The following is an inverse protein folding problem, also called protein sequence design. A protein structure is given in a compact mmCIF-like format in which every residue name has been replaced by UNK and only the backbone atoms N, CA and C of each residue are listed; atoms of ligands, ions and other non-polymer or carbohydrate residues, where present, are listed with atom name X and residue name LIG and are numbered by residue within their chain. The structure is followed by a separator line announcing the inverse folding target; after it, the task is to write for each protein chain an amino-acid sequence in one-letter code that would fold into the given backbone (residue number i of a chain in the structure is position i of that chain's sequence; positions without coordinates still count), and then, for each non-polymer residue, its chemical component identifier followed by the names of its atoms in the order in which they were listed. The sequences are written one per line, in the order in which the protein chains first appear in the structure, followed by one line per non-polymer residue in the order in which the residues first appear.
data_IF_744159508204
#
_entry.id   IF_744159508204
#
_cell.length_a   1.000
_cell.length_b   1.000
_cell.length_c   1.000
_cell.angle_alpha   90.00
_cell.angle_beta   90.00
_cell.angle_gamma   90.00
#
_symmetry.space_group_name_H-M   'P 1'
#
loop_
_entity.id
_entity.type
_entity.pdbx_description
1 polymer ?
#
# COMPACT_ATOMS: atom_id res chain seq x y z
N UNK A 1 31.64 -24.74 -24.10
CA UNK A 1 31.34 -24.81 -22.59
C UNK A 1 30.02 -24.03 -22.32
N UNK A 2 29.16 -24.30 -22.19
CA UNK A 2 27.60 -23.55 -22.31
C UNK A 2 27.44 -23.21 -20.90
N UNK A 3 27.30 -22.28 -20.66
CA UNK A 3 26.54 -21.64 -19.08
C UNK A 3 25.11 -21.67 -19.21
N UNK A 4 24.84 -22.76 -18.40
CA UNK A 4 23.33 -23.11 -18.19
C UNK A 4 22.88 -22.08 -16.53
N UNK A 5 22.55 -21.68 -16.15
CA UNK A 5 21.95 -20.48 -15.20
C UNK A 5 20.90 -19.89 -15.50
N UNK A 6 19.83 -20.07 -15.51
CA UNK A 6 18.92 -20.43 -14.25
C UNK A 6 17.22 -20.38 -14.62
N UNK A 7 16.49 -21.36 -14.89
CA UNK A 7 15.41 -21.48 -15.27
C UNK A 7 14.04 -20.63 -14.27
N UNK A 8 14.65 -19.81 -13.52
CA UNK A 8 13.74 -19.36 -12.49
C UNK A 8 13.81 -17.57 -13.19
N UNK A 9 13.02 -17.16 -14.49
CA UNK A 9 12.76 -15.39 -14.38
C UNK A 9 11.42 -15.32 -13.01
N UNK A 10 12.17 -14.38 -12.15
CA UNK A 10 10.82 -14.45 -11.18
C UNK A 10 11.06 -13.07 -11.36
N UNK A 11 9.95 -12.24 -11.38
CA UNK A 11 9.83 -10.84 -11.12
C UNK A 11 9.77 -10.18 -9.78
N UNK A 12 10.32 -9.59 -9.21
CA UNK A 12 10.15 -9.26 -7.59
C UNK A 12 8.88 -7.84 -7.98
N UNK A 13 7.73 -7.63 -7.66
CA UNK A 13 7.16 -7.02 -7.27
C UNK A 13 6.75 -6.48 -5.74
N UNK A 14 7.33 -5.89 -5.37
CA UNK A 14 8.00 -5.21 -4.41
C UNK A 14 7.25 -5.60 -2.74
N UNK A 15 6.25 -6.46 -3.12
CA UNK A 15 5.81 -7.15 -1.52
C UNK A 15 5.71 -8.49 -2.22
N UNK A 16 5.63 -8.91 -3.11
CA UNK A 16 5.87 -10.31 -3.34
C UNK A 16 6.71 -11.33 -4.79
N UNK A 17 7.22 -11.99 -4.86
CA UNK A 17 7.54 -12.47 -5.74
C UNK A 17 7.00 -12.99 -7.43
N UNK A 18 6.81 -12.47 -8.33
CA UNK A 18 5.41 -12.64 -9.51
C UNK A 18 6.40 -13.54 -10.39
N UNK A 19 6.42 -15.26 -10.65
CA UNK A 19 6.43 -16.47 -11.35
C UNK A 19 5.19 -15.98 -12.75
N UNK A 20 6.03 -15.22 -14.15
CA UNK A 20 5.63 -15.34 -15.23
C UNK A 20 5.60 -16.25 -15.89
N UNK A 21 5.98 -17.24 -15.84
CA UNK A 21 5.57 -18.87 -16.17
C UNK A 21 4.42 -19.41 -15.54
N UNK A 22 3.53 -18.87 -14.55
CA UNK A 22 2.74 -19.58 -13.99
C UNK A 22 1.49 -18.78 -13.93
N UNK A 23 1.57 -17.21 -14.12
CA UNK A 23 1.25 -15.89 -14.09
C UNK A 23 0.77 -16.22 -12.66
N UNK A 24 1.83 -15.96 -11.79
CA UNK A 24 1.10 -16.33 -10.32
C UNK A 24 1.99 -15.54 -9.34
N UNK A 25 1.68 -15.00 -8.38
CA UNK A 25 2.77 -14.81 -7.17
C UNK A 25 2.93 -16.05 -6.93
N UNK A 26 4.61 -16.09 -6.09
CA UNK A 26 5.18 -17.35 -5.44
C UNK A 26 4.94 -17.37 -4.08
N UNK A 27 4.32 -16.29 -3.56
CA UNK A 27 4.12 -16.36 -2.22
C UNK A 27 2.54 -16.04 -2.12
N UNK A 28 1.95 -16.09 -0.77
CA UNK A 28 0.12 -16.02 -0.73
C UNK A 28 0.46 -14.70 -0.24
N UNK A 29 -0.72 -13.54 -0.47
CA UNK A 29 -1.02 -12.70 -0.52
C UNK A 29 -0.71 -12.35 0.79
N UNK A 30 0.25 -11.32 1.25
CA UNK A 30 -0.23 -10.99 2.67
C UNK A 30 -1.48 -10.39 3.71
N UNK A 31 -2.52 -9.87 2.85
CA UNK A 31 -4.03 -9.71 3.19
C UNK A 31 -4.84 -11.03 3.25
N UNK A 32 -4.17 -11.94 2.40
CA UNK A 32 -5.03 -13.63 2.90
C UNK A 32 -6.13 -13.35 2.06
N UNK A 33 -6.67 -14.11 2.30
CA UNK A 33 -8.28 -14.78 1.80
C UNK A 33 -9.02 -13.35 1.51
N UNK A 34 -8.46 -12.80 1.88
CA UNK A 34 -9.09 -11.17 1.72
C UNK A 34 -8.65 -10.41 0.56
N UNK A 35 -7.87 -10.70 -0.35
CA UNK A 35 -7.07 -10.36 -1.90
C UNK A 35 -8.23 -11.20 -2.79
N UNK A 36 -8.86 -12.36 -2.24
CA UNK A 36 -9.79 -12.99 -2.94
C UNK A 36 -9.54 -14.56 -2.66
N UNK A 37 -10.49 -15.41 -3.01
CA UNK A 37 -10.57 -16.48 -2.96
C UNK A 37 -8.63 -17.33 -3.01
N UNK A 38 -8.20 -16.78 -4.11
CA UNK A 38 -6.77 -17.42 -4.37
C UNK A 38 -5.73 -16.42 -4.28
N UNK A 39 -5.25 -16.57 -2.95
CA UNK A 39 -4.10 -15.31 -2.37
C UNK A 39 -2.81 -15.25 -3.77
N UNK A 40 -3.01 -16.08 -4.26
CA UNK A 40 -1.51 -16.22 -5.38
C UNK A 40 -2.01 -15.40 -6.96
N UNK A 41 -3.17 -15.22 -7.42
CA UNK A 41 -3.48 -14.56 -8.40
C UNK A 41 -3.19 -13.26 -8.72
N UNK A 42 -2.05 -13.04 -9.37
CA UNK A 42 -2.30 -11.79 -10.21
C UNK A 42 -2.99 -10.80 -10.72
N UNK A 43 -3.82 -10.10 -9.91
CA UNK A 43 -4.68 -8.96 -10.23
C UNK A 43 -5.99 -9.49 -10.33
N UNK A 44 -6.75 -10.34 -9.93
CA UNK A 44 -8.05 -10.99 -9.46
C UNK A 44 -7.45 -11.33 -11.24
N UNK A 45 -7.34 -12.18 -11.89
CA UNK A 45 -7.08 -12.88 -13.34
C UNK A 45 -7.33 -12.13 -14.09
N UNK A 46 -7.79 -10.44 -14.54
CA UNK A 46 -7.64 -9.39 -15.61
C UNK A 46 -6.39 -8.60 -15.82
N UNK A 47 -5.61 -9.13 -15.88
CA UNK A 47 -4.29 -8.55 -16.48
C UNK A 47 -4.50 -7.47 -17.83
N UNK A 48 -5.39 -7.69 -18.58
CA UNK A 48 -5.69 -6.82 -19.55
C UNK A 48 -5.58 -5.54 -18.72
N UNK A 49 -6.77 -5.11 -18.05
CA UNK A 49 -6.92 -3.75 -17.91
C UNK A 49 -6.92 -3.08 -16.55
N UNK A 50 -5.89 -4.13 -15.86
CA UNK A 50 -5.57 -3.84 -14.26
C UNK A 50 -3.58 -4.48 -14.15
N UNK A 51 -3.15 -3.74 -13.52
CA UNK A 51 -1.82 -3.93 -12.84
C UNK A 51 -2.00 -4.29 -11.76
N UNK A 52 -0.81 -5.39 -10.78
CA UNK A 52 -0.37 -5.25 -9.94
C UNK A 52 0.94 -4.33 -9.99
N UNK A 53 1.17 -3.16 -9.72
CA UNK A 53 2.14 -2.26 -9.42
C UNK A 53 3.19 -2.68 -7.96
N UNK A 54 2.48 -3.19 -6.96
CA UNK A 54 3.42 -3.36 -5.53
C UNK A 54 2.75 -4.76 -5.20
N UNK A 55 2.84 -5.34 -5.68
CA UNK A 55 2.46 -6.89 -5.20
C UNK A 55 1.04 -6.87 -4.47
N UNK A 56 0.14 -6.49 -4.33
CA UNK A 56 -0.79 -5.67 -3.07
C UNK A 56 -2.55 -5.78 -3.74
N UNK A 57 -2.22 -4.82 -4.87
CA UNK A 57 -3.64 -4.50 -4.94
C UNK A 57 -3.55 -3.81 -6.80
N UNK A 58 -4.31 -4.34 -7.60
CA UNK A 58 -4.47 -4.19 -8.78
C UNK A 58 -4.37 -2.59 -9.35
N UNK A 59 -3.44 -1.60 -9.10
CA UNK A 59 -2.84 -0.72 -9.40
C UNK A 59 -3.51 0.54 -9.71
N UNK A 60 -5.07 0.66 -8.80
CA UNK A 60 -5.44 1.91 -8.41
C UNK A 60 -5.41 1.93 -6.67
N UNK A 61 -5.06 2.80 -6.43
CA UNK A 61 -4.52 3.35 -5.00
C UNK A 61 -5.68 3.16 -4.24
N UNK A 62 -6.56 2.35 -4.12
CA UNK A 62 -7.87 2.26 -3.48
C UNK A 62 -8.95 2.88 -4.05
N UNK A 63 -8.74 4.17 -5.19
CA UNK A 63 -9.62 5.40 -5.42
C UNK A 63 -10.53 5.13 -6.00
N UNK A 64 -10.03 3.90 -7.18
CA UNK A 64 -11.51 3.35 -7.96
C UNK A 64 -12.31 2.28 -7.40
N UNK A 65 -11.94 1.78 -5.78
CA UNK A 65 -13.06 1.11 -5.51
C UNK A 65 -14.26 1.99 -5.19
N UNK A 66 -15.76 1.95 -6.01
CA UNK A 66 -16.76 3.11 -5.75
C UNK A 66 -16.83 3.78 -4.10
N UNK A 67 -16.79 2.68 -3.31
CA UNK A 67 -16.45 2.79 -1.85
C UNK A 67 -15.58 3.82 -1.86
N UNK A 68 -14.04 3.75 -1.53
CA UNK A 68 -13.98 5.37 -1.51
C UNK A 68 -14.27 6.63 -1.89
N UNK A 69 -14.95 6.67 -3.05
CA UNK A 69 -15.72 8.13 -3.33
C UNK A 69 -16.54 8.64 -1.98
N UNK A 70 -16.48 9.61 -1.76
CA UNK A 70 -16.66 10.39 -0.81
C UNK A 70 -16.52 10.30 1.09
N UNK A 71 -15.30 9.46 1.69
CA UNK A 71 -14.94 9.38 2.68
C UNK A 71 -14.23 10.70 3.18
N UNK A 72 -14.49 11.08 4.57
CA UNK A 72 -14.48 12.31 4.81
C UNK A 72 -12.57 11.58 5.13
N UNK A 73 -12.25 12.99 5.06
CA UNK A 73 -10.75 12.55 5.27
C UNK A 73 -9.96 12.85 4.09
N UNK A 74 -10.53 12.07 2.83
CA UNK A 74 -9.77 11.61 1.51
C UNK A 74 -9.20 12.58 0.43
N UNK A 75 -9.32 13.98 1.19
CA UNK A 75 -9.09 15.59 0.28
C UNK A 75 -8.16 16.10 1.18
N UNK A 76 -7.44 14.99 2.14
CA UNK A 76 -6.79 16.21 2.48
C UNK A 76 -4.92 15.46 2.46
N UNK A 77 -4.11 15.89 2.28
CA UNK A 77 -2.67 15.71 2.01
C UNK A 77 -2.11 14.61 3.07
N UNK A 78 -2.76 14.53 4.11
CA UNK A 78 -2.76 13.82 5.30
C UNK A 78 -4.05 12.56 5.45
N UNK A 79 -3.52 11.80 5.27
CA UNK A 79 -4.35 10.41 5.82
C UNK A 79 -5.17 9.54 4.50
N UNK A 80 -5.01 8.49 4.87
CA UNK A 80 -6.12 7.61 3.92
C UNK A 80 -6.83 7.06 4.82
N UNK A 81 -7.70 5.75 5.20
CA UNK A 81 -8.50 4.87 5.74
C UNK A 81 -8.83 3.63 5.45
N UNK A 82 -9.24 2.54 6.38
CA UNK A 82 -9.73 1.42 6.46
C UNK A 82 -11.36 1.62 5.98
N UNK A 83 -12.00 1.07 5.44
CA UNK A 83 -13.96 0.95 5.21
C UNK A 83 -13.78 -0.42 5.26
N UNK A 84 -15.65 -0.82 5.05
CA UNK A 84 -16.06 -1.54 4.83
C UNK A 84 -16.89 -1.33 3.68
N UNK A 85 -16.47 -2.35 2.37
CA UNK A 85 -17.13 -1.87 1.29
C UNK A 85 -17.82 -3.59 1.12
N UNK A 86 -19.33 -3.67 0.39
CA UNK A 86 -19.45 -5.02 0.08
C UNK A 86 -18.81 -6.34 1.04
N UNK A 87 -18.85 -5.94 2.28
CA UNK A 87 -18.63 -7.14 3.21
C UNK A 87 -17.03 -7.44 3.26
N UNK A 88 -16.61 -6.37 2.28
CA UNK A 88 -14.79 -6.38 2.65
C UNK A 88 -14.41 -5.29 2.99
N UNK A 89 -13.12 -5.25 3.86
CA UNK A 89 -12.25 -4.30 4.46
C UNK A 89 -11.52 -3.59 2.93
N UNK A 90 -11.35 -2.61 2.86
CA UNK A 90 -10.96 -1.73 1.17
C UNK A 90 -10.20 -0.78 2.38
N UNK A 91 -8.68 -0.90 2.12
CA UNK A 91 -8.00 0.47 2.44
C UNK A 91 -8.40 1.39 0.94
N UNK A 92 -8.57 2.91 1.55
CA UNK A 92 -8.48 4.14 0.57
C UNK A 92 -7.49 5.17 0.77
N UNK A 93 -7.09 5.49 -0.18
CA UNK A 93 -5.55 6.09 -0.06
C UNK A 93 -5.80 7.71 -1.17
N UNK A 94 -5.56 8.84 -1.37
CA UNK A 94 -5.04 9.51 -2.29
C UNK A 94 -3.84 9.73 -2.46
N UNK A 95 -3.68 9.30 -3.92
CA UNK A 95 -2.33 9.72 -4.59
C UNK A 95 -2.70 10.46 -5.91
N UNK A 96 -2.27 11.28 -6.10
CA UNK A 96 -2.14 11.99 -6.83
C UNK A 96 -1.27 11.60 -8.61
N UNK A 97 -0.19 11.45 -7.57
CA UNK A 97 1.03 11.56 -8.75
C UNK A 97 1.73 10.26 -9.22
N UNK A 98 0.53 9.24 -8.99
CA UNK A 98 1.60 7.50 -9.29
C UNK A 98 2.08 7.54 -11.14
N UNK A 99 2.21 8.53 -11.52
CA UNK A 99 2.71 8.64 -12.69
C UNK A 99 3.80 8.66 -12.60
N UNK A 100 5.08 9.09 -11.75
CA UNK A 100 6.36 8.90 -11.61
C UNK A 100 6.61 7.91 -10.91
N UNK A 101 8.11 7.76 -10.81
CA UNK A 101 8.18 5.93 -9.88
C UNK A 101 8.43 6.36 -8.83
N UNK A 102 8.66 7.62 -8.02
CA UNK A 102 8.71 7.96 -6.48
C UNK A 102 7.02 8.06 -6.19
N UNK A 103 6.38 8.77 -6.80
CA UNK A 103 5.14 9.10 -6.96
C UNK A 103 4.27 7.16 -6.49
N UNK A 104 4.72 6.30 -7.28
CA UNK A 104 4.40 5.07 -7.02
C UNK A 104 5.05 3.94 -5.77
N UNK A 105 5.78 4.91 -5.36
CA UNK A 105 6.54 4.18 -4.49
C UNK A 105 5.96 5.18 -3.16
N UNK A 106 5.75 6.10 -3.38
CA UNK A 106 5.13 6.95 -2.06
C UNK A 106 3.71 6.28 -1.77
N UNK A 107 2.93 5.89 -3.07
CA UNK A 107 1.73 5.84 -2.72
C UNK A 107 1.71 4.23 -2.17
N UNK A 108 2.48 3.47 -2.90
CA UNK A 108 2.42 1.89 -2.15
C UNK A 108 2.63 2.36 -0.25
N UNK A 109 3.47 2.99 -0.18
CA UNK A 109 4.22 3.15 1.17
C UNK A 109 2.63 3.61 2.10
N UNK A 110 2.47 4.73 1.40
CA UNK A 110 0.93 5.11 2.28
C UNK A 110 -0.19 3.49 2.39
N UNK A 111 -0.06 3.26 1.13
CA UNK A 111 -1.33 2.35 1.16
C UNK A 111 -1.24 1.07 2.12
N UNK A 112 0.26 1.10 2.64
CA UNK A 112 0.34 0.13 3.66
C UNK A 112 0.49 0.45 5.48
N UNK A 113 0.48 2.09 4.96
CA UNK A 113 -0.03 2.52 6.10
C UNK A 113 -1.54 2.38 6.42
N UNK A 114 -2.20 2.67 6.06
CA UNK A 114 -3.90 2.20 6.05
C UNK A 114 -4.04 0.79 6.01
N UNK A 115 -3.39 0.11 5.22
CA UNK A 115 -3.83 -1.81 5.32
C UNK A 115 -3.11 -2.09 6.83
N UNK A 116 -2.25 -1.20 7.84
CA UNK A 116 -1.69 -1.46 8.65
C UNK A 116 -3.07 -1.42 9.74
N UNK A 117 -4.34 -1.19 9.75
CA UNK A 117 -5.26 -0.17 10.35
C UNK A 117 -6.50 -1.18 9.70
N UNK A 118 -6.42 -2.29 8.81
CA UNK A 118 -7.21 -3.05 8.90
C UNK A 118 -8.02 -4.06 10.41
N UNK A 119 -6.85 -4.09 11.01
CA UNK A 119 -7.92 -4.88 12.31
C UNK A 119 -8.51 -3.69 12.96
N UNK A 120 -8.26 -2.29 13.10
CA UNK A 120 -8.92 -1.28 13.42
C UNK A 120 -10.58 -1.06 13.07
N UNK A 121 -11.07 -1.38 12.61
CA UNK A 121 -12.52 -1.43 11.68
C UNK A 121 -12.56 -2.85 11.47
N UNK A 122 -14.35 -3.00 11.84
CA UNK A 122 -14.95 -3.97 12.19
C UNK A 122 -16.38 -3.86 10.62
N UNK A 123 -16.36 -4.71 10.26
CA UNK A 123 -17.71 -4.65 8.79
C UNK A 123 -18.68 -5.68 9.11
N UNK A 124 -19.44 -5.06 10.43
CA UNK A 124 -20.48 -5.77 10.77
C UNK A 124 -21.52 -4.75 10.09
N UNK A 125 -21.24 -3.84 9.35
CA UNK A 125 -22.20 -3.23 8.26
C UNK A 125 -21.55 -2.33 7.45
N UNK A 126 -21.92 -2.26 6.06
CA UNK A 126 -21.76 -1.70 4.85
C UNK A 126 -21.59 -0.22 5.08
N UNK A 127 -20.32 0.08 4.45
CA UNK A 127 -19.93 1.54 5.04
C UNK A 127 -19.20 2.13 6.39
N UNK A 128 -19.22 1.20 7.29
CA UNK A 128 -17.98 1.62 8.59
C UNK A 128 -17.08 1.43 8.20
N UNK A 129 -16.29 2.45 8.36
CA UNK A 129 -14.86 3.27 8.66
C UNK A 129 -14.29 3.59 9.58
N UNK A 130 -13.12 3.19 9.88
CA UNK A 130 -12.04 3.49 10.78
C UNK A 130 -12.32 5.25 10.56
N UNK A 131 -12.76 5.81 11.82
CA UNK A 131 -12.91 7.16 11.52
C UNK A 131 -10.95 7.71 11.70
N UNK A 132 -11.64 9.51 11.48
CA UNK A 132 -10.35 10.01 11.59
C UNK A 132 -10.20 10.34 12.21
N UNK A 133 -8.65 10.88 12.95
CA UNK A 133 -8.05 10.54 14.34
C UNK A 133 -8.92 12.28 14.63
N UNK A 134 -9.86 12.10 15.47
CA UNK A 134 -10.55 13.48 15.87
C UNK A 134 -10.67 13.52 17.26
N UNK A 135 -9.83 13.23 18.46
CA UNK A 135 -9.45 13.35 19.45
C UNK A 135 -8.81 12.89 20.45
N UNK A 136 -7.17 13.73 20.35
CA UNK A 136 -6.41 13.65 21.36
C UNK A 136 -5.52 12.89 22.24
N UNK A 137 -5.93 11.40 21.38
CA UNK A 137 -5.03 10.30 21.90
C UNK A 137 -5.05 9.37 21.06
N UNK A 138 -3.47 9.49 20.27
CA UNK A 138 -2.79 8.87 19.31
C UNK A 138 -2.44 7.39 19.91
N UNK A 139 -3.52 6.39 19.06
CA UNK A 139 -3.47 5.08 19.59
C UNK A 139 -2.06 4.45 19.15
N UNK A 140 -1.94 3.53 20.09
CA UNK A 140 -0.24 2.36 19.85
C UNK A 140 -0.49 1.87 18.20
N UNK A 141 -1.69 2.23 17.14
CA UNK A 141 -1.62 1.40 15.72
C UNK A 141 -1.39 2.41 14.47
N UNK A 142 -1.79 3.78 15.22
CA UNK A 142 -1.28 4.77 14.29
C UNK A 142 0.65 4.56 14.62
N UNK A 143 1.49 4.66 15.41
CA UNK A 143 2.97 4.74 15.55
C UNK A 143 3.24 3.84 14.66
N UNK A 144 2.62 2.06 14.79
CA UNK A 144 2.68 1.05 13.91
C UNK A 144 2.56 1.19 12.57
N UNK A 145 1.74 1.82 11.66
CA UNK A 145 1.26 2.16 10.87
C UNK A 145 2.63 3.15 10.15
N UNK A 146 3.11 3.59 10.90
CA UNK A 146 4.23 5.21 10.34
C UNK A 146 5.25 4.28 10.28
N UNK A 147 5.87 3.30 11.23
CA UNK A 147 7.17 2.55 11.48
C UNK A 147 6.64 1.78 9.73
N UNK A 148 5.57 1.26 9.22
CA UNK A 148 5.32 0.40 8.29
C UNK A 148 5.37 0.98 6.71
N UNK A 149 5.09 2.75 7.17
CA UNK A 149 5.40 3.53 6.01
C UNK A 149 6.79 3.58 5.76
N UNK A 150 7.49 4.09 6.65
CA UNK A 150 9.11 4.74 6.75
C UNK A 150 9.83 3.64 6.33
N UNK A 151 9.48 2.55 6.75
CA UNK A 151 10.54 0.98 6.51
C UNK A 151 9.78 0.57 5.13
N UNK A 152 9.26 1.01 4.35
CA UNK A 152 8.46 0.66 2.91
C UNK A 152 9.29 1.98 2.21
N UNK A 153 9.35 3.39 2.94
CA UNK A 153 9.88 4.51 1.66
C UNK A 153 11.79 4.27 2.20
N UNK A 154 12.39 3.77 2.84
CA UNK A 154 13.65 4.07 2.95
C UNK A 154 14.23 2.72 2.11
N UNK A 155 13.22 1.29 1.99
CA UNK A 155 13.48 0.54 0.81
C UNK A 155 13.29 1.27 -0.50
N UNK A 156 12.16 2.04 -0.15
CA UNK A 156 12.40 2.36 -2.10
C UNK A 156 13.24 3.31 -2.44
N UNK A 157 13.91 3.41 -1.58
CA UNK A 157 15.49 4.33 -2.22
C UNK A 157 15.86 3.71 -2.57
N UNK A 158 16.55 2.49 -1.94
CA UNK A 158 17.13 1.40 -2.99
C UNK A 158 16.42 1.00 -4.09
N UNK A 159 14.88 1.00 -4.39
CA UNK A 159 14.56 1.04 -5.48
C UNK A 159 14.68 1.96 -6.49
N UNK A 160 14.59 3.04 -5.78
CA UNK A 160 15.02 4.48 -7.00
C UNK A 160 16.01 4.16 -7.93
N UNK A 161 17.05 3.95 -7.08
CA UNK A 161 18.41 3.74 -7.51
C UNK A 161 19.02 5.64 -8.15
N UNK A 162 19.24 5.37 -9.46
CA UNK A 162 19.63 7.33 -9.80
C UNK A 162 18.95 7.83 -10.08
N UNK A 163 17.40 8.00 -9.96
CA UNK A 163 16.30 8.37 -9.88
C UNK A 163 16.24 9.62 -9.37
N UNK A 164 16.83 10.90 -9.16
CA UNK A 164 16.78 11.79 -8.20
C UNK A 164 15.17 12.37 -7.89
N UNK A 165 14.30 12.35 -8.68
CA UNK A 165 13.26 12.86 -8.48
C UNK A 165 12.55 11.20 -7.66
N UNK A 166 12.56 10.47 -7.80
CA UNK A 166 12.33 9.14 -6.80
C UNK A 166 12.53 9.30 -5.98
N UNK A 167 14.44 9.55 -5.75
CA UNK A 167 14.33 9.90 -4.31
C UNK A 167 14.04 11.11 -3.68
N UNK A 168 14.16 12.08 -4.12
CA UNK A 168 13.05 13.55 -3.68
C UNK A 168 11.73 13.14 -3.49
N UNK A 169 11.31 12.24 -4.06
CA UNK A 169 10.12 12.25 -3.51
C UNK A 169 9.79 11.15 -2.39
N UNK A 170 10.64 10.23 -2.03
CA UNK A 170 10.86 9.48 -1.02
C UNK A 170 11.00 10.07 0.53
N UNK A 171 12.14 10.91 0.07
CA UNK A 171 12.98 11.70 1.15
C UNK A 171 11.71 12.49 1.91
N UNK A 172 11.33 13.64 0.96
CA UNK A 172 10.35 14.26 1.20
C UNK A 172 9.18 13.78 2.20
N UNK A 173 8.44 12.84 1.65
CA UNK A 173 7.81 12.00 2.66
C UNK A 173 8.23 11.47 4.02
N UNK A 174 9.67 11.25 4.00
CA UNK A 174 10.04 10.32 5.02
C UNK A 174 10.67 12.14 6.22
N UNK A 175 10.65 13.12 5.95
CA UNK A 175 10.74 14.03 6.21
C UNK A 175 9.26 14.38 7.14
N UNK A 176 8.44 14.29 6.26
CA UNK A 176 7.25 14.61 7.05
C UNK A 176 6.75 13.70 7.55
N UNK A 177 7.23 12.38 7.74
CA UNK A 177 6.97 10.89 8.66
C UNK A 177 8.04 11.36 9.82
N UNK A 178 8.88 11.56 10.38
CA UNK A 178 9.77 11.50 11.29
C UNK A 178 8.94 12.77 12.17
N UNK A 179 8.68 14.20 11.20
CA UNK A 179 8.34 15.27 12.54
C UNK A 179 6.75 14.62 12.86
N UNK A 180 6.17 13.99 11.95
CA UNK A 180 4.74 14.05 12.49
C UNK A 180 4.92 12.72 13.82
N UNK A 181 5.86 11.70 13.60
CA UNK A 181 6.09 10.38 14.74
C UNK A 181 6.42 10.80 15.93
N UNK A 182 7.36 11.80 15.99
CA UNK A 182 8.29 12.71 16.87
C UNK A 182 7.53 13.97 17.54
N UNK A 183 7.36 14.36 16.94
CA UNK A 183 6.65 15.56 17.52
C UNK A 183 5.24 16.32 17.70
N UNK A 184 4.23 15.38 16.82
CA UNK A 184 2.84 15.46 16.92
C UNK A 184 2.51 14.05 17.20
N UNK A 185 2.96 12.64 17.33
CA UNK A 185 2.34 11.81 18.37
C UNK A 185 2.56 10.74 19.03
N UNK A 186 3.66 11.17 19.55
CA UNK A 186 4.09 11.15 20.66
C UNK A 186 4.70 9.67 21.03
N UNK A 187 5.26 8.77 19.41
CA UNK A 187 5.55 7.48 19.44
C UNK A 187 6.91 7.36 19.49
N UNK A 188 7.18 7.23 20.61
CA UNK A 188 8.75 6.62 21.26
C UNK A 188 9.02 5.65 20.34
#
# INVERSE_FOLDING_TARGET
MQLRLSQNAQIYNYFRDYDPRIARYVESDPIGLKAGANTFVYVRSNSLTRLDRLGLVDSDCGQNEGCCKGVPGGGTEFGGTVMCCGGRKVACTYCNDEKSKGGQLRCGCKMKHELAHMPDVECNNPGNYRAPISSGKYPSTECKAYDVEMNCLVKGLDDCGNDISCQFTLQDRLSVLVVGKGVNHGCR
#
